data_IF_165290799594
#
_entry.id   IF_165290799594
#
_cell.length_a   1.000
_cell.length_b   1.000
_cell.length_c   1.000
_cell.angle_alpha   90.00
_cell.angle_beta   90.00
_cell.angle_gamma   90.00
#
_symmetry.space_group_name_H-M   'P 1'
#
loop_
_entity.id
_entity.type
_entity.pdbx_description
1 polymer ?
#
# COMPACT_ATOMS: atom_id res chain seq x y z
N UNK A 1 -12.56 20.21 -5.87
CA UNK A 1 -11.31 20.56 -5.74
C UNK A 1 -10.28 20.19 -4.10
N UNK A 2 -11.24 20.11 -3.29
CA UNK A 2 -11.08 19.21 -2.39
C UNK A 2 -10.43 17.88 -2.11
N UNK A 3 -11.12 17.39 -2.99
CA UNK A 3 -10.97 16.14 -3.11
C UNK A 3 -9.90 15.48 -4.00
N UNK A 4 -9.48 16.70 -4.71
CA UNK A 4 -7.59 16.56 -5.51
C UNK A 4 -6.73 17.30 -4.75
N UNK A 5 -6.64 18.06 -3.47
CA UNK A 5 -5.51 18.64 -2.81
C UNK A 5 -4.57 17.81 -2.21
N UNK A 6 -5.15 16.59 -1.23
CA UNK A 6 -3.66 15.68 -0.79
C UNK A 6 -2.94 15.70 -2.07
N UNK A 7 -3.51 14.97 -2.91
CA UNK A 7 -2.68 14.69 -4.56
C UNK A 7 -2.25 15.93 -5.02
N UNK A 8 -2.24 17.06 -4.96
CA UNK A 8 -1.45 17.81 -5.56
C UNK A 8 -0.35 18.13 -4.33
N UNK A 9 -0.38 18.03 -3.11
CA UNK A 9 0.46 18.30 -2.13
C UNK A 9 1.74 16.88 -2.55
N UNK A 10 1.21 15.88 -2.94
CA UNK A 10 1.91 14.82 -3.25
C UNK A 10 2.82 15.16 -4.44
N UNK A 11 2.22 15.47 -5.07
CA UNK A 11 3.01 15.77 -6.20
C UNK A 11 4.07 16.84 -6.53
N UNK A 12 3.62 17.97 -5.67
CA UNK A 12 4.85 18.79 -5.11
C UNK A 12 5.92 18.27 -4.72
N UNK A 13 5.83 17.33 -3.67
CA UNK A 13 6.63 16.84 -2.58
C UNK A 13 7.64 16.48 -3.57
N UNK A 14 6.67 15.82 -4.66
CA UNK A 14 7.64 14.42 -5.46
C UNK A 14 8.44 15.80 -6.66
N UNK A 15 7.91 16.41 -7.06
CA UNK A 15 8.51 17.56 -7.46
C UNK A 15 9.93 18.26 -6.72
N UNK A 16 9.84 18.20 -5.56
CA UNK A 16 11.15 18.52 -4.50
C UNK A 16 12.03 17.56 -4.37
N UNK A 17 11.18 16.41 -4.38
CA UNK A 17 12.87 14.79 -4.52
C UNK A 17 13.50 14.85 -5.75
N UNK A 18 12.40 14.90 -6.91
CA UNK A 18 13.40 15.20 -8.19
C UNK A 18 14.29 16.18 -8.05
N UNK A 19 14.17 17.18 -7.65
CA UNK A 19 14.90 18.35 -7.92
C UNK A 19 16.44 18.19 -6.73
N UNK A 20 15.97 17.78 -5.94
CA UNK A 20 16.99 17.43 -4.95
C UNK A 20 18.02 16.46 -5.24
N UNK A 21 17.19 15.38 -6.25
CA UNK A 21 18.52 14.27 -7.03
C UNK A 21 18.95 14.80 -8.25
N UNK A 22 19.28 16.27 -8.28
CA UNK A 22 20.20 16.70 -9.11
C UNK A 22 21.38 17.48 -8.41
N UNK A 23 20.94 17.56 -6.70
CA UNK A 23 22.12 18.05 -6.34
C UNK A 23 23.04 16.59 -5.40
N UNK A 24 22.30 15.54 -5.64
CA UNK A 24 23.27 14.33 -4.96
C UNK A 24 24.51 14.00 -6.07
N UNK A 25 25.76 14.08 -5.17
CA UNK A 25 26.63 13.83 -5.87
C UNK A 25 27.02 12.11 -6.08
N UNK A 26 26.13 11.27 -5.50
CA UNK A 26 26.62 10.01 -5.45
C UNK A 26 25.15 9.42 -6.05
N UNK A 27 25.54 8.67 -7.64
CA UNK A 27 24.19 8.67 -8.30
C UNK A 27 23.57 7.30 -8.24
N UNK A 28 24.21 6.85 -7.08
CA UNK A 28 23.39 5.83 -6.22
C UNK A 28 22.31 6.44 -5.90
N UNK A 29 22.45 7.47 -4.98
CA UNK A 29 21.39 7.85 -4.05
C UNK A 29 20.82 8.94 -5.03
N UNK A 30 21.18 9.60 -5.83
CA UNK A 30 20.28 10.37 -6.99
C UNK A 30 19.53 9.70 -8.05
N UNK A 31 19.39 8.73 -8.37
CA UNK A 31 18.89 7.93 -8.80
C UNK A 31 17.52 7.24 -8.04
N UNK A 32 18.05 7.18 -6.73
CA UNK A 32 17.02 6.73 -5.96
C UNK A 32 15.98 7.62 -5.44
N UNK A 33 16.68 8.90 -5.07
CA UNK A 33 15.49 9.78 -5.10
C UNK A 33 14.76 10.59 -5.87
N UNK A 34 15.32 10.97 -7.47
CA UNK A 34 14.93 10.48 -8.25
C UNK A 34 13.37 10.35 -8.83
N UNK A 35 13.85 8.26 -8.93
CA UNK A 35 13.14 7.39 -8.69
C UNK A 35 11.84 7.25 -7.91
N UNK A 36 11.92 7.86 -6.75
CA UNK A 36 11.20 8.05 -5.39
C UNK A 36 10.18 9.23 -5.82
N UNK A 37 10.62 10.24 -6.35
CA UNK A 37 9.88 11.45 -6.42
C UNK A 37 8.84 11.24 -7.78
N UNK A 38 9.54 10.82 -8.93
CA UNK A 38 9.04 10.27 -10.02
C UNK A 38 7.82 9.42 -9.84
N UNK A 39 8.49 8.11 -8.83
CA UNK A 39 7.24 6.94 -8.36
C UNK A 39 5.29 7.59 -7.64
N UNK A 40 5.81 8.44 -6.57
CA UNK A 40 5.02 9.22 -6.25
C UNK A 40 4.41 10.62 -7.03
N UNK A 41 4.93 11.15 -7.73
CA UNK A 41 4.38 11.80 -8.82
C UNK A 41 3.12 11.03 -9.56
N UNK A 42 3.75 9.78 -10.52
CA UNK A 42 3.03 9.28 -10.98
C UNK A 42 1.84 8.79 -10.20
N UNK A 43 1.75 7.86 -9.28
CA UNK A 43 0.58 7.74 -8.69
C UNK A 43 -0.47 8.53 -8.41
N UNK A 44 0.06 9.65 -7.87
CA UNK A 44 -0.78 10.87 -7.57
C UNK A 44 -1.70 11.44 -8.72
N UNK A 45 -1.03 11.78 -10.09
CA UNK A 45 -1.47 11.73 -11.14
C UNK A 45 -2.41 10.80 -11.30
N UNK A 46 -2.17 9.32 -11.42
CA UNK A 46 -3.37 8.72 -11.65
C UNK A 46 -4.56 8.77 -10.72
N UNK A 47 -4.56 8.86 -10.04
CA UNK A 47 -5.46 9.50 -8.27
C UNK A 47 -6.15 10.43 -9.31
N UNK A 48 -5.61 11.63 -9.67
CA UNK A 48 -6.52 12.72 -10.25
C UNK A 48 -7.26 12.56 -11.05
N UNK A 49 -6.82 11.33 -12.44
CA UNK A 49 -7.34 11.24 -13.03
C UNK A 49 -8.56 10.56 -13.03
N UNK A 50 -8.50 9.29 -11.87
CA UNK A 50 -9.56 8.54 -11.49
C UNK A 50 -10.41 9.16 -10.69
N UNK A 51 -10.65 10.54 -9.69
CA UNK A 51 -11.23 11.43 -9.61
C UNK A 51 -11.89 12.15 -10.78
N UNK A 52 -10.86 12.65 -11.50
CA UNK A 52 -11.61 13.82 -12.32
C UNK A 52 -12.47 12.69 -13.48
N UNK A 53 -12.57 11.51 -13.64
CA UNK A 53 -13.12 10.81 -14.54
C UNK A 53 -14.54 10.02 -14.41
N UNK A 54 -14.60 10.18 -12.50
CA UNK A 54 -15.60 9.96 -12.02
C UNK A 54 -16.64 10.99 -11.48
N UNK A 55 -15.88 12.42 -11.45
CA UNK A 55 -16.39 13.61 -11.26
C UNK A 55 -17.50 14.31 -12.54
N UNK A 56 -17.15 13.11 -13.85
CA UNK A 56 -17.97 14.24 -15.32
C UNK A 56 -19.23 13.36 -14.99
N UNK A 57 -19.68 14.57 -15.48
CA UNK A 57 -21.36 14.82 -15.36
C UNK A 57 -22.15 13.61 -16.14
N UNK A 58 -21.41 13.49 -16.97
CA UNK A 58 -22.04 12.12 -18.30
C UNK A 58 -22.19 10.66 -17.46
N UNK A 59 -21.07 10.87 -16.57
CA UNK A 59 -21.17 9.84 -15.85
C UNK A 59 -21.58 9.46 -13.76
N UNK A 60 -22.03 10.56 -13.86
CA UNK A 60 -23.05 10.65 -12.53
C UNK A 60 -23.51 9.50 -12.39
N UNK A 61 -25.06 9.31 -12.88
CA UNK A 61 -25.37 7.80 -12.34
C UNK A 61 -24.49 6.77 -12.70
N UNK A 62 -24.21 6.38 -13.10
CA UNK A 62 -22.62 5.32 -12.90
C UNK A 62 -22.29 5.19 -11.68
N UNK A 63 -21.83 6.33 -11.26
CA UNK A 63 -20.71 6.93 -10.03
C UNK A 63 -21.74 6.20 -8.99
N UNK A 64 -22.45 7.14 -8.66
CA UNK A 64 -24.00 7.03 -8.03
C UNK A 64 -24.86 5.21 -7.72
N UNK A 65 -24.92 4.56 -8.68
CA UNK A 65 -24.90 3.25 -8.68
C UNK A 65 -23.73 2.46 -7.95
N UNK A 66 -22.59 2.50 -8.65
CA UNK A 66 -21.66 2.25 -8.11
C UNK A 66 -21.24 2.66 -6.13
N UNK A 67 -21.76 3.17 -5.65
CA UNK A 67 -21.93 4.22 -4.56
C UNK A 67 -22.54 2.93 -3.46
N UNK A 68 -23.77 3.59 -4.14
CA UNK A 68 -25.10 2.62 -3.61
C UNK A 68 -24.37 0.98 -3.58
N UNK A 69 -24.30 0.29 -4.19
CA UNK A 69 -23.68 -0.98 -4.56
C UNK A 69 -22.46 -1.06 -3.63
N UNK A 70 -21.16 -0.17 -3.23
CA UNK A 70 -20.54 -0.06 -2.61
C UNK A 70 -21.38 -0.12 -0.79
N UNK A 71 -21.62 0.53 -0.72
CA UNK A 71 -22.41 0.97 0.47
C UNK A 71 -23.25 -0.66 1.06
N UNK A 72 -24.18 -1.22 0.32
CA UNK A 72 -24.75 -2.45 0.34
C UNK A 72 -24.07 -3.41 0.54
N UNK A 73 -22.58 -3.34 -0.18
CA UNK A 73 -21.64 -4.32 -0.09
C UNK A 73 -21.09 -4.06 1.33
N UNK A 74 -20.93 -2.80 1.89
CA UNK A 74 -20.15 -2.73 3.62
C UNK A 74 -21.06 -3.25 4.26
N UNK A 75 -22.53 -2.86 4.62
CA UNK A 75 -23.39 -3.22 5.46
C UNK A 75 -23.51 -4.94 5.60
N UNK A 76 -23.77 -5.89 4.73
CA UNK A 76 -23.66 -6.92 3.98
C UNK A 76 -23.07 -7.61 4.72
N UNK A 77 -23.72 -8.37 5.95
CA UNK A 77 -22.81 -9.22 7.31
C UNK A 77 -22.28 -10.23 6.50
N UNK A 78 -22.47 -11.07 5.31
CA UNK A 78 -21.95 -11.99 4.40
C UNK A 78 -20.77 -11.72 4.12
N UNK A 79 -20.75 -10.45 3.25
CA UNK A 79 -19.27 -9.94 2.80
C UNK A 79 -18.96 -9.32 4.09
N UNK A 80 -18.89 -9.15 4.96
CA UNK A 80 -18.12 -8.74 5.93
C UNK A 80 -16.99 -9.54 6.60
N UNK A 81 -18.14 -10.53 7.22
CA UNK A 81 -17.54 -12.02 7.67
C UNK A 81 -16.48 -12.27 5.89
N UNK A 82 -16.39 -12.40 4.98
CA UNK A 82 -16.00 -13.31 4.07
C UNK A 82 -14.69 -11.87 4.29
N UNK A 83 -14.61 -11.00 4.48
CA UNK A 83 -13.67 -10.13 4.29
C UNK A 83 -12.64 -10.56 5.70
N UNK A 84 -12.98 -10.45 6.73
CA UNK A 84 -12.65 -11.46 7.67
C UNK A 84 -11.46 -12.64 7.89
N UNK A 85 -13.18 -13.42 7.47
CA UNK A 85 -12.07 -14.64 7.09
C UNK A 85 -10.53 -14.33 5.78
N UNK A 86 -10.89 -13.63 4.86
CA UNK A 86 -9.89 -13.62 3.65
C UNK A 86 -8.42 -12.76 4.50
N UNK A 87 -8.50 -11.76 5.17
CA UNK A 87 -7.79 -11.28 5.94
C UNK A 87 -7.47 -12.26 6.78
N UNK A 88 -7.64 -13.13 7.98
CA UNK A 88 -7.18 -14.46 8.20
C UNK A 88 -6.21 -15.57 7.47
N UNK A 89 -7.01 -15.62 5.98
CA UNK A 89 -6.56 -16.71 5.11
C UNK A 89 -4.94 -16.04 4.24
N UNK A 90 -5.36 -15.02 4.15
CA UNK A 90 -4.10 -14.23 3.37
C UNK A 90 -2.91 -13.96 4.70
N UNK A 91 -3.04 -13.60 6.04
CA UNK A 91 -2.26 -13.68 6.98
C UNK A 91 -1.35 -14.93 6.96
N UNK A 92 -2.27 -16.37 7.15
CA UNK A 92 -1.72 -17.30 6.81
C UNK A 92 -0.49 -17.85 5.91
N UNK A 93 -1.03 -18.00 4.78
CA UNK A 93 -0.31 -17.96 3.37
C UNK A 93 0.69 -17.14 3.85
N UNK A 94 0.88 -15.61 4.05
CA UNK A 94 1.67 -14.74 3.84
C UNK A 94 2.99 -15.16 4.76
N UNK A 95 2.65 -15.47 5.83
CA UNK A 95 3.60 -16.04 6.78
C UNK A 95 4.57 -17.72 6.64
N UNK A 96 3.07 -18.47 5.60
CA UNK A 96 4.35 -19.39 5.19
C UNK A 96 5.41 -19.17 3.96
N UNK A 97 4.42 -18.37 3.05
CA UNK A 97 5.32 -17.61 2.16
C UNK A 97 6.85 -17.01 2.41
N UNK A 98 6.72 -16.23 3.74
CA UNK A 98 7.93 -15.74 3.99
C UNK A 98 8.48 -16.57 4.96
N UNK A 99 8.23 -17.34 5.68
CA UNK A 99 9.12 -18.72 6.34
C UNK A 99 9.76 -19.61 4.93
N UNK A 100 8.96 -20.13 4.04
CA UNK A 100 9.55 -21.03 2.76
C UNK A 100 10.47 -20.02 2.11
N UNK A 101 10.74 -18.47 1.65
CA UNK A 101 11.28 -17.25 0.76
C UNK A 101 12.50 -17.58 1.95
N UNK A 102 12.28 -17.44 2.92
CA UNK A 102 13.87 -17.17 3.88
C UNK A 102 14.60 -18.73 3.93
N UNK A 103 14.04 -20.05 4.24
CA UNK A 103 14.24 -20.95 3.85
C UNK A 103 15.19 -21.32 2.78
N UNK A 104 14.74 -21.11 1.53
CA UNK A 104 15.32 -20.76 -0.07
C UNK A 104 16.78 -20.40 0.40
N UNK A 105 16.27 -19.19 0.68
CA UNK A 105 17.62 -17.66 0.74
C UNK A 105 18.86 -18.51 1.30
N UNK A 106 18.09 -19.07 2.23
CA UNK A 106 19.25 -19.99 2.93
C UNK A 106 19.91 -21.05 2.60
N UNK A 107 18.87 -21.98 2.03
CA UNK A 107 19.52 -23.12 0.91
C UNK A 107 20.46 -22.48 -0.14
N UNK A 108 20.30 -21.01 -0.42
CA UNK A 108 21.17 -21.45 -2.18
C UNK A 108 22.53 -20.18 -1.48
N UNK A 109 22.56 -20.24 0.03
CA UNK A 109 23.92 -19.47 0.72
C UNK A 109 23.55 -17.82 0.23
N UNK A 110 22.20 -16.87 0.25
CA UNK A 110 22.37 -15.49 0.01
C UNK A 110 22.96 -15.67 1.21
N UNK A 111 23.39 -13.60 1.34
CA UNK A 111 23.83 -13.11 2.22
C UNK A 111 22.94 -13.33 3.49
N UNK A 112 23.68 -12.82 4.77
CA UNK A 112 22.92 -13.25 6.09
C UNK A 112 21.77 -11.84 6.57
N UNK A 113 22.45 -10.84 5.72
CA UNK A 113 21.73 -9.76 5.87
C UNK A 113 20.50 -9.52 5.33
N UNK A 114 20.57 -10.11 3.75
CA UNK A 114 19.30 -10.20 3.27
C UNK A 114 18.45 -11.53 3.91
N UNK A 115 18.56 -12.19 4.25
CA UNK A 115 17.54 -13.23 5.00
C UNK A 115 17.25 -12.53 6.50
N UNK A 116 18.10 -12.32 6.74
CA UNK A 116 18.04 -11.57 8.44
C UNK A 116 16.56 -10.32 8.41
N UNK A 117 16.71 -9.37 7.13
CA UNK A 117 15.84 -8.40 6.50
C UNK A 117 14.37 -9.04 6.24
N UNK A 118 14.03 -10.45 5.38
CA UNK A 118 13.04 -11.29 5.31
C UNK A 118 12.54 -11.83 6.49
N UNK A 119 13.18 -12.23 7.18
CA UNK A 119 13.01 -12.67 8.39
C UNK A 119 12.47 -12.07 9.70
N UNK A 120 13.10 -10.27 9.50
CA UNK A 120 12.88 -9.07 10.24
C UNK A 120 10.74 -9.15 9.89
N UNK A 121 10.76 -9.25 8.40
CA UNK A 121 9.86 -8.44 8.38
C UNK A 121 8.53 -9.42 8.72
N UNK A 122 8.88 -11.05 8.78
CA UNK A 122 7.96 -11.77 9.45
C UNK A 122 7.63 -11.92 10.51
N UNK A 123 8.65 -11.45 11.46
CA UNK A 123 8.78 -10.84 12.94
C UNK A 123 7.56 -10.09 13.41
N UNK A 124 7.64 -8.82 12.49
CA UNK A 124 6.90 -7.10 12.60
C UNK A 124 5.74 -7.48 11.75
N UNK A 125 5.57 -8.42 11.18
CA UNK A 125 4.01 -8.74 10.60
C UNK A 125 3.33 -9.67 11.98
N UNK A 126 4.08 -10.93 12.61
CA UNK A 126 3.36 -10.81 13.53
C UNK A 126 3.21 -10.20 14.80
N UNK A 127 4.28 -9.39 15.25
CA UNK A 127 3.83 -8.14 16.31
C UNK A 127 2.86 -7.15 16.06
N UNK A 128 2.58 -6.89 14.41
CA UNK A 128 1.37 -6.24 14.25
C UNK A 128 0.47 -6.85 14.31
N UNK A 129 0.21 -7.78 13.58
CA UNK A 129 -0.99 -8.91 14.22
C UNK A 129 -1.24 -9.12 15.65
N UNK A 130 -0.27 -9.46 16.39
CA UNK A 130 -0.98 -9.08 18.06
C UNK A 130 -1.13 -7.98 18.60
N UNK A 131 -0.56 -7.08 18.01
CA UNK A 131 -1.03 -5.54 18.15
C UNK A 131 -2.13 -5.26 18.34
N UNK A 132 -2.48 -5.41 16.48
CA UNK A 132 -4.15 -5.08 16.39
C UNK A 132 -5.28 -5.90 16.63
N UNK A 133 -4.99 -6.87 16.90
CA UNK A 133 -5.92 -8.08 18.17
C UNK A 133 -6.03 -7.49 18.76
N UNK A 134 -4.86 -6.97 19.66
CA UNK A 134 -5.20 -6.20 21.56
C UNK A 134 -6.00 -4.73 21.16
N UNK A 135 -5.62 -4.14 20.10
CA UNK A 135 -6.31 -2.88 19.87
C UNK A 135 -7.83 -3.10 19.49
N UNK A 136 -8.35 -4.18 18.90
CA UNK A 136 -9.27 -4.44 18.47
C UNK A 136 -9.98 -4.84 19.37
N UNK A 137 -9.42 -6.05 20.46
CA UNK A 137 -10.63 -6.31 21.61
C UNK A 137 -10.42 -5.39 22.48
N UNK A 138 -9.67 -4.42 22.81
CA UNK A 138 -10.19 -3.34 23.81
C UNK A 138 -11.36 -1.98 23.50
N UNK A 139 -11.72 -2.09 21.69
CA UNK A 139 -12.28 -1.25 21.22
C UNK A 139 -13.39 -1.97 20.61
N UNK A 140 -13.66 -3.05 20.64
CA UNK A 140 -15.16 -3.60 20.52
C UNK A 140 -15.75 -4.38 21.85
#
# INVERSE_FOLDING_TARGET
>A
MKEKKPFVIEILEGIGLVCVSFFVKADYYSTMIFSMGVGIMAASIVQIIRITYWQNPKRYAEYEAKKKEAHINSVDERKQYLRMKAGHVTYQIMTFSLLILSLILALVRVEVWIIAMIFLLFVLQWLVGVIVFHMLEKRM
#
